data_IF_259042619763
#
_entry.id   IF_259042619763
#
_cell.length_a   1.000
_cell.length_b   1.000
_cell.length_c   1.000
_cell.angle_alpha   90.00
_cell.angle_beta   90.00
_cell.angle_gamma   90.00
#
_symmetry.space_group_name_H-M   'P 1'
#
loop_
_entity.id
_entity.type
_entity.pdbx_description
1 polymer ?
#
# COMPACT_ATOMS: atom_id res chain seq x y z
N UNK A 1 -1.40 20.77 10.03
CA UNK A 1 -1.03 19.45 10.39
C UNK A 1 -1.01 19.14 8.82
N UNK A 2 -0.01 18.19 8.29
CA UNK A 2 -0.05 17.10 6.86
C UNK A 2 -0.70 15.76 7.23
N UNK A 3 -1.79 15.54 6.07
CA UNK A 3 -3.04 14.61 6.53
C UNK A 3 -2.69 13.89 5.68
N UNK A 4 -1.99 12.79 5.78
CA UNK A 4 -2.29 11.90 4.13
C UNK A 4 -1.95 10.67 4.23
N UNK A 5 -2.38 10.05 3.06
CA UNK A 5 -2.43 8.34 2.87
C UNK A 5 -1.22 8.19 1.97
N UNK A 6 -0.40 6.77 1.74
CA UNK A 6 0.38 6.76 0.78
C UNK A 6 0.72 5.14 1.00
N UNK A 7 0.77 4.39 0.20
CA UNK A 7 0.95 3.09 -0.55
C UNK A 7 2.24 2.91 -0.54
N UNK A 8 2.07 1.61 0.40
CA UNK A 8 3.67 0.64 1.03
C UNK A 8 3.83 -0.01 -0.25
N UNK A 9 4.88 -0.23 -1.23
CA UNK A 9 4.94 -0.51 -2.70
C UNK A 9 6.03 -1.82 -2.23
N UNK A 10 6.10 -3.10 -3.68
CA UNK A 10 7.38 -3.52 -3.66
C UNK A 10 7.90 -4.33 -2.63
N UNK A 11 7.09 -5.63 -2.52
CA UNK A 11 5.58 -5.71 -2.60
C UNK A 11 4.50 -4.77 -2.32
N UNK A 12 2.85 -4.34 -2.60
CA UNK A 12 2.04 -3.98 -2.20
C UNK A 12 1.71 -4.26 -1.51
N UNK A 13 1.37 -3.62 0.13
CA UNK A 13 1.16 -3.98 1.36
C UNK A 13 0.48 -2.88 2.09
N UNK A 14 -0.55 -2.35 1.40
CA UNK A 14 -1.54 -1.63 1.57
C UNK A 14 -1.02 -0.53 2.07
N UNK A 15 -1.66 0.68 2.74
CA UNK A 15 -1.39 1.84 3.01
C UNK A 15 -1.76 2.71 4.38
N UNK A 16 -0.21 3.30 4.73
CA UNK A 16 0.20 3.63 5.68
C UNK A 16 -0.39 5.00 5.73
N UNK A 17 -1.15 5.32 6.88
CA UNK A 17 -2.14 6.57 7.25
C UNK A 17 -0.63 7.57 8.12
N UNK A 18 -1.02 8.82 7.79
CA UNK A 18 0.09 9.59 8.20
C UNK A 18 -0.38 11.22 8.62
N UNK A 19 -0.59 10.98 10.09
CA UNK A 19 -0.74 13.05 10.61
C UNK A 19 0.65 13.26 10.82
N UNK A 20 1.33 14.80 10.21
CA UNK A 20 2.62 15.12 11.12
C UNK A 20 2.47 16.82 10.29
N UNK A 21 3.54 17.35 11.36
CA UNK A 21 4.31 18.10 11.19
C UNK A 21 5.87 18.05 10.94
N UNK A 22 6.77 18.95 11.34
CA UNK A 22 8.37 19.05 11.29
C UNK A 22 8.54 18.30 12.50
N UNK A 23 8.00 18.53 13.87
CA UNK A 23 8.46 17.63 14.99
C UNK A 23 7.90 16.10 15.37
N UNK A 24 6.69 16.19 14.76
CA UNK A 24 5.95 14.39 15.08
C UNK A 24 5.16 14.39 14.06
N UNK A 25 5.08 12.97 14.50
CA UNK A 25 4.34 12.37 13.28
C UNK A 25 3.67 11.43 13.59
N UNK A 26 2.55 11.18 13.71
CA UNK A 26 1.62 9.23 13.71
C UNK A 26 1.57 8.70 12.02
N UNK A 27 1.62 7.49 12.72
CA UNK A 27 1.65 6.82 11.55
C UNK A 27 0.54 5.72 12.06
N UNK A 28 -0.19 4.78 11.00
CA UNK A 28 -1.06 3.66 11.16
C UNK A 28 -1.31 3.10 10.31
N UNK A 29 -0.83 1.71 10.41
CA UNK A 29 -1.40 0.72 8.77
C UNK A 29 -2.91 0.13 8.94
N UNK A 30 -3.47 0.35 10.04
CA UNK A 30 -5.40 0.04 10.08
C UNK A 30 -6.17 1.50 10.82
N UNK A 31 -5.67 2.60 10.59
CA UNK A 31 -6.56 3.34 10.84
C UNK A 31 -6.87 3.76 12.75
N UNK A 32 -6.57 2.77 13.05
CA UNK A 32 -7.15 2.83 14.55
C UNK A 32 -5.99 2.71 15.52
N UNK A 33 -4.85 2.13 15.63
CA UNK A 33 -3.81 2.19 16.04
C UNK A 33 -2.95 2.64 15.60
N UNK A 34 -2.52 4.05 16.19
CA UNK A 34 -1.36 4.80 15.56
C UNK A 34 -0.21 5.23 16.64
N UNK A 35 1.10 4.54 15.76
CA UNK A 35 2.60 5.05 16.60
C UNK A 35 2.94 6.70 16.34
N UNK A 36 2.99 7.18 17.54
CA UNK A 36 3.35 8.46 17.68
C UNK A 36 5.10 8.53 17.43
N UNK A 37 5.71 9.46 16.45
CA UNK A 37 6.84 9.35 16.75
C UNK A 37 7.31 11.28 16.78
N UNK A 38 8.38 11.56 17.50
CA UNK A 38 8.84 12.94 17.93
C UNK A 38 10.63 13.00 17.37
N UNK A 39 10.75 13.94 16.33
CA UNK A 39 11.78 14.28 15.74
C UNK A 39 12.66 14.57 16.62
N UNK A 40 13.84 14.16 17.37
CA UNK A 40 14.74 14.34 17.90
C UNK A 40 16.24 14.40 17.51
N UNK A 41 17.08 15.19 17.78
CA UNK A 41 18.61 15.03 17.38
C UNK A 41 19.35 14.56 18.78
N UNK A 42 19.64 13.42 18.50
CA UNK A 42 20.55 12.17 18.94
C UNK A 42 22.01 12.45 18.40
N UNK A 43 23.14 12.02 19.81
CA UNK A 43 24.49 11.57 19.21
C UNK A 43 24.35 10.88 17.62
N UNK A 44 23.82 10.26 16.93
CA UNK A 44 23.72 9.18 15.80
C UNK A 44 22.97 10.86 14.80
N UNK A 45 23.18 11.52 14.67
CA UNK A 45 22.12 12.19 14.26
C UNK A 45 20.72 12.83 14.29
N UNK A 46 19.50 13.33 13.45
CA UNK A 46 18.89 13.69 13.40
C UNK A 46 18.11 12.23 12.65
N UNK A 47 16.56 12.04 14.06
CA UNK A 47 16.23 10.58 13.75
C UNK A 47 15.07 10.58 14.37
N UNK A 48 13.73 10.05 14.16
CA UNK A 48 12.42 9.69 15.06
C UNK A 48 12.72 9.09 15.83
N UNK A 49 12.08 8.64 17.12
CA UNK A 49 12.04 8.45 18.39
C UNK A 49 10.38 8.02 18.24
N UNK A 50 10.59 6.83 18.99
CA UNK A 50 8.70 6.34 18.77
C UNK A 50 8.69 6.26 20.52
N UNK A 51 7.85 7.59 20.63
CA UNK A 51 7.21 8.36 22.03
C UNK A 51 5.91 7.11 22.48
N UNK A 52 5.33 6.88 21.62
CA UNK A 52 4.25 5.74 21.96
C UNK A 52 2.87 5.18 20.97
N UNK A 53 2.04 4.77 21.64
CA UNK A 53 0.38 4.55 20.40
C UNK A 53 -0.32 5.00 21.55
N UNK A 54 -1.32 5.72 20.18
CA UNK A 54 -2.62 6.54 20.36
C UNK A 54 -3.33 5.53 19.67
N UNK A 55 -4.86 5.15 20.61
CA UNK A 55 -6.12 5.14 19.96
C UNK A 55 -7.29 5.60 20.50
N UNK A 56 -8.11 5.97 19.85
CA UNK A 56 -9.39 6.81 20.25
C UNK A 56 -9.65 6.32 21.64
N UNK A 57 -10.19 5.10 21.60
CA UNK A 57 -10.56 4.21 22.25
C UNK A 57 -9.83 4.63 23.78
N UNK A 58 -8.34 4.05 23.92
CA UNK A 58 -8.05 4.17 24.78
C UNK A 58 -7.09 5.20 25.20
N UNK A 59 -6.35 5.65 24.39
CA UNK A 59 -6.01 7.28 24.65
C UNK A 59 -4.27 7.02 24.48
N UNK A 60 -3.73 7.68 24.73
CA UNK A 60 -2.50 7.62 24.57
C UNK A 60 -1.68 6.63 26.14
N UNK A 61 -0.15 5.75 25.20
CA UNK A 61 0.34 4.76 25.68
C UNK A 61 1.71 5.14 25.38
N UNK A 62 2.42 6.15 26.36
CA UNK A 62 3.85 6.38 26.66
C UNK A 62 4.77 4.76 26.52
N UNK A 63 5.58 5.44 25.53
CA UNK A 63 7.19 4.36 25.42
C UNK A 63 8.40 4.94 26.75
N UNK A 64 8.82 4.28 26.95
CA UNK A 64 10.36 4.56 27.16
C UNK A 64 11.17 5.79 26.68
N UNK A 65 10.84 6.70 26.75
CA UNK A 65 11.65 7.75 26.52
C UNK A 65 13.51 7.86 26.84
N UNK A 66 13.82 7.63 25.48
CA UNK A 66 15.51 7.68 25.97
C UNK A 66 15.88 9.73 26.80
N UNK A 67 16.94 9.62 27.68
CA UNK A 67 16.83 10.43 28.53
C UNK A 67 17.87 11.67 27.94
N UNK A 68 18.55 11.14 26.87
CA UNK A 68 18.63 12.63 25.48
C UNK A 68 17.40 13.59 25.25
N UNK A 69 16.01 12.91 24.96
CA UNK A 69 15.24 13.57 24.55
C UNK A 69 14.37 14.39 25.41
N UNK A 70 14.07 15.74 24.82
CA UNK A 70 13.37 16.63 25.77
C UNK A 70 11.82 16.55 26.22
N UNK A 71 11.69 15.83 27.22
CA UNK A 71 9.68 15.85 27.78
C UNK A 71 9.06 16.70 27.21
N UNK A 72 9.64 17.83 27.77
CA UNK A 72 8.71 18.88 27.73
C UNK A 72 8.33 19.87 26.55
N UNK A 73 9.43 18.90 25.70
CA UNK A 73 8.77 19.16 23.61
C UNK A 73 8.28 18.36 23.25
N UNK A 74 8.42 17.34 23.58
CA UNK A 74 7.59 16.25 23.69
C UNK A 74 6.07 16.41 24.20
N UNK A 75 5.70 16.59 25.05
CA UNK A 75 4.91 16.80 25.47
C UNK A 75 3.70 17.79 25.13
N UNK A 76 4.48 19.10 24.54
CA UNK A 76 3.46 20.29 23.77
C UNK A 76 3.55 19.62 22.42
N UNK A 77 4.42 18.71 21.69
CA UNK A 77 4.10 18.08 20.31
C UNK A 77 3.06 17.34 20.12
N UNK A 78 2.78 16.35 21.60
CA UNK A 78 2.01 15.52 21.94
C UNK A 78 0.30 16.27 21.94
N UNK A 79 0.03 17.25 22.34
CA UNK A 79 -0.99 17.59 22.81
C UNK A 79 -1.84 18.14 21.21
N UNK A 80 -0.74 18.78 20.07
CA UNK A 80 -1.11 19.12 18.76
C UNK A 80 -1.58 17.73 17.99
N UNK A 81 -0.90 16.50 18.19
CA UNK A 81 -1.15 15.79 17.15
C UNK A 81 -2.23 14.72 17.54
N UNK A 82 -2.58 14.91 19.11
CA UNK A 82 -3.93 14.02 19.91
C UNK A 82 -5.08 14.54 18.96
N UNK A 83 -5.12 15.88 19.03
CA UNK A 83 -5.87 16.87 19.17
C UNK A 83 -6.13 16.85 16.89
N UNK A 84 -5.63 16.38 16.37
CA UNK A 84 -5.85 16.29 15.26
C UNK A 84 -6.11 14.63 14.56
N UNK A 85 -5.62 13.60 15.48
CA UNK A 85 -6.43 12.58 15.68
C UNK A 85 -7.86 12.03 15.63
N UNK A 86 -8.15 13.08 16.55
CA UNK A 86 -9.08 13.42 17.07
C UNK A 86 -10.40 13.55 15.98
N UNK A 87 -10.01 14.17 15.21
CA UNK A 87 -11.01 14.79 14.08
C UNK A 87 -10.79 14.52 12.86
N UNK A 88 -9.38 13.48 12.86
CA UNK A 88 -9.01 12.37 11.67
C UNK A 88 -10.21 11.42 11.27
N UNK A 89 -10.48 11.79 9.79
CA UNK A 89 -11.33 10.59 8.83
C UNK A 89 -10.57 9.92 8.34
N UNK A 90 -10.67 8.67 8.53
CA UNK A 90 -9.97 7.52 7.96
C UNK A 90 -10.69 7.20 7.01
N UNK A 91 -10.11 6.46 5.76
CA UNK A 91 -8.98 6.58 5.30
C UNK A 91 -8.84 8.52 5.18
N UNK A 92 -7.49 8.81 5.13
CA UNK A 92 -6.98 10.09 5.21
C UNK A 92 -6.84 9.73 3.19
N UNK A 93 -6.70 11.12 2.29
CA UNK A 93 -6.39 11.48 1.18
C UNK A 93 -5.19 10.71 0.82
N UNK A 94 -5.11 10.09 -0.33
CA UNK A 94 -3.75 9.57 -0.66
C UNK A 94 -3.18 10.42 -1.53
N UNK A 95 -2.04 10.80 -1.21
CA UNK A 95 -0.78 11.80 -1.71
C UNK A 95 -0.05 11.71 -2.34
N UNK A 96 0.42 9.71 -2.75
CA UNK A 96 1.39 9.56 -3.20
C UNK A 96 1.56 9.66 -5.19
N UNK A 97 0.94 10.22 -5.83
CA UNK A 97 0.61 10.73 -7.55
C UNK A 97 1.66 10.51 -7.79
N UNK A 98 2.79 10.55 -7.58
CA UNK A 98 4.42 10.28 -8.36
C UNK A 98 3.89 8.16 -8.59
N UNK A 99 4.39 7.93 -9.57
CA UNK A 99 3.92 6.49 -9.43
C UNK A 99 5.46 6.19 -10.89
N UNK A 100 5.99 5.44 -9.69
CA UNK A 100 7.23 4.42 -10.98
C UNK A 100 6.82 2.92 -11.04
N UNK A 101 6.42 3.30 -12.55
CA UNK A 101 6.54 1.80 -13.03
C UNK A 101 7.42 0.98 -13.72
N UNK A 102 7.15 -0.04 -13.57
CA UNK A 102 7.87 -0.80 -14.41
C UNK A 102 7.20 -1.23 -15.68
N UNK A 103 8.23 -1.18 -16.92
CA UNK A 103 7.17 -1.19 -18.35
C UNK A 103 7.64 -2.15 -18.98
N UNK A 104 6.46 -3.37 -19.79
CA UNK A 104 6.77 -4.61 -20.56
C UNK A 104 7.51 -3.99 -21.15
N UNK A 105 8.65 -4.77 -21.93
CA UNK A 105 9.76 -4.72 -22.77
C UNK A 105 9.21 -4.36 -24.25
N UNK A 106 8.30 -4.84 -25.05
CA UNK A 106 7.61 -4.05 -26.22
C UNK A 106 7.08 -3.49 -26.36
N UNK A 107 6.39 -2.75 -25.57
CA UNK A 107 5.21 -2.16 -25.73
C UNK A 107 5.26 -0.46 -24.62
N UNK A 108 6.22 -0.65 -23.81
CA UNK A 108 6.67 0.11 -22.85
C UNK A 108 5.61 0.47 -22.19
N UNK A 109 4.35 -0.40 -21.35
CA UNK A 109 3.03 -0.01 -21.11
C UNK A 109 3.01 -0.19 -20.02
N UNK A 110 2.44 0.52 -18.65
CA UNK A 110 2.59 0.11 -17.09
C UNK A 110 2.84 -1.51 -17.10
N UNK A 111 3.46 -2.08 -16.66
CA UNK A 111 3.57 -3.72 -15.96
C UNK A 111 3.33 -3.70 -14.67
N UNK A 112 3.86 -2.79 -13.72
CA UNK A 112 3.84 -3.36 -12.55
C UNK A 112 4.50 -1.88 -11.45
N UNK A 113 3.28 -1.75 -10.85
CA UNK A 113 3.87 -0.57 -9.84
C UNK A 113 5.22 -1.03 -9.09
N UNK A 114 6.31 0.20 -8.98
CA UNK A 114 6.95 -0.30 -7.81
C UNK A 114 7.70 0.54 -6.82
N UNK A 115 6.64 2.02 -6.75
CA UNK A 115 6.86 2.61 -5.98
C UNK A 115 6.09 3.77 -6.08
N UNK A 116 5.69 4.81 -5.09
CA UNK A 116 5.34 6.19 -4.85
C UNK A 116 5.61 7.06 -4.25
N UNK A 117 5.88 8.31 -4.54
CA UNK A 117 6.04 9.48 -3.54
C UNK A 117 5.00 10.68 -3.67
N UNK A 118 5.56 11.59 -2.98
CA UNK A 118 4.30 12.82 -2.72
C UNK A 118 5.24 13.92 -3.45
N UNK A 119 6.39 13.99 -3.50
CA UNK A 119 6.45 15.38 -4.23
C UNK A 119 7.76 15.01 -5.01
N UNK A 120 8.52 15.75 -6.25
CA UNK A 120 9.45 15.34 -6.92
C UNK A 120 10.34 15.46 -6.35
N UNK A 121 11.11 15.88 -5.15
CA UNK A 121 12.12 16.02 -4.31
C UNK A 121 12.24 14.26 -4.25
N UNK A 122 11.59 13.84 -3.69
CA UNK A 122 11.73 12.30 -2.94
C UNK A 122 11.49 11.64 -4.33
N UNK A 123 11.11 12.19 -5.55
CA UNK A 123 11.34 10.99 -7.03
C UNK A 123 12.78 11.14 -7.41
N UNK A 124 13.40 12.40 -7.56
CA UNK A 124 14.53 12.71 -7.63
C UNK A 124 15.33 12.02 -6.55
N UNK A 125 15.65 11.52 -5.54
CA UNK A 125 15.90 11.14 -4.58
C UNK A 125 16.13 9.52 -4.51
N UNK A 126 15.10 8.57 -4.91
CA UNK A 126 14.60 7.72 -5.09
C UNK A 126 15.42 6.80 -5.59
N UNK A 127 16.05 5.57 -5.15
CA UNK A 127 16.59 4.78 -5.63
C UNK A 127 16.06 3.62 -6.09
N UNK A 128 15.60 2.81 -6.67
CA UNK A 128 14.71 1.97 -7.15
C UNK A 128 14.95 1.02 -7.91
N UNK A 129 15.42 -0.21 -7.50
CA UNK A 129 15.42 -1.08 -8.72
C UNK A 129 14.30 -1.51 -9.74
N UNK A 130 14.62 -1.70 -10.79
CA UNK A 130 13.44 -1.90 -11.79
C UNK A 130 13.22 -3.37 -11.82
N UNK A 131 12.51 -3.88 -10.35
CA UNK A 131 12.14 -5.28 -10.19
C UNK A 131 11.19 -5.91 -9.64
N UNK A 132 10.09 -5.77 -10.21
CA UNK A 132 8.79 -6.14 -8.98
C UNK A 132 9.59 -7.05 -8.13
N UNK A 133 8.12 -7.54 -7.03
CA UNK A 133 8.68 -8.27 -5.79
C UNK A 133 7.22 -8.49 -5.63
N UNK A 134 6.73 -9.62 -5.21
CA UNK A 134 5.79 -10.67 -4.74
C UNK A 134 5.89 -10.39 -2.73
N UNK A 135 4.81 -10.27 -2.61
CA UNK A 135 4.43 -10.31 -1.27
C UNK A 135 5.29 -11.67 -0.37
N UNK A 136 6.09 -11.55 0.67
CA UNK A 136 6.49 -12.69 1.09
C UNK A 136 5.47 -13.67 2.02
N UNK A 137 5.72 -15.00 1.63
CA UNK A 137 4.66 -15.69 2.23
C UNK A 137 4.57 -15.95 3.79
N UNK A 138 5.84 -15.33 4.38
CA UNK A 138 5.49 -15.09 5.90
C UNK A 138 4.31 -14.02 5.90
N UNK A 139 4.05 -13.01 4.84
CA UNK A 139 3.55 -12.06 5.48
C UNK A 139 2.10 -12.51 4.81
N UNK A 140 1.53 -12.89 3.53
CA UNK A 140 0.70 -13.17 3.10
C UNK A 140 1.11 -14.95 2.76
N UNK A 141 -0.08 -15.80 3.38
CA UNK A 141 -0.50 -17.37 2.66
C UNK A 141 -0.52 -17.43 0.93
N UNK A 142 0.33 -17.67 0.77
CA UNK A 142 0.31 -18.04 -0.60
C UNK A 142 0.65 -19.35 -0.97
N UNK A 143 0.25 -20.22 -1.16
CA UNK A 143 0.19 -21.84 -1.24
C UNK A 143 0.44 -22.10 -2.49
N UNK A 144 0.97 -23.28 -3.14
CA UNK A 144 0.46 -24.34 -4.54
C UNK A 144 -0.71 -24.96 -4.38
N UNK A 145 -1.03 -25.52 -5.10
CA UNK A 145 -2.20 -26.61 -5.62
C UNK A 145 -1.79 -27.78 -4.86
N UNK A 146 -2.67 -27.96 -4.43
CA UNK A 146 -2.02 -30.08 -3.94
C UNK A 146 -1.59 -30.17 -5.45
N UNK A 147 -1.89 -30.52 -6.63
CA UNK A 147 -0.94 -30.53 -8.12
C UNK A 147 0.35 -30.14 -8.00
N UNK A 148 0.39 -28.41 -7.70
CA UNK A 148 1.82 -27.86 -7.80
C UNK A 148 2.55 -28.38 -7.08
N UNK A 149 2.05 -28.51 -5.79
CA UNK A 149 2.71 -29.22 -4.74
C UNK A 149 3.36 -30.86 -4.94
N UNK A 150 2.75 -31.52 -5.51
CA UNK A 150 3.11 -32.86 -5.67
C UNK A 150 3.95 -32.84 -7.06
N UNK A 151 4.04 -32.00 -7.71
CA UNK A 151 4.86 -31.39 -8.79
C UNK A 151 5.92 -31.18 -8.35
N UNK A 152 6.65 -30.95 -6.97
CA UNK A 152 7.44 -30.25 -6.77
C UNK A 152 7.81 -28.50 -7.46
N UNK A 153 6.95 -27.71 -8.02
CA UNK A 153 7.09 -26.41 -8.62
C UNK A 153 7.58 -25.54 -7.11
N UNK A 154 8.08 -24.36 -7.64
CA UNK A 154 8.22 -23.71 -6.47
C UNK A 154 6.83 -23.11 -6.06
N UNK A 155 7.43 -21.85 -5.04
CA UNK A 155 6.46 -21.02 -4.72
C UNK A 155 5.73 -20.22 -5.54
N UNK A 156 4.52 -19.96 -5.39
CA UNK A 156 3.57 -18.97 -6.55
C UNK A 156 4.11 -17.49 -6.97
N UNK A 157 4.61 -17.09 -5.66
CA UNK A 157 5.03 -15.91 -5.41
C UNK A 157 6.44 -15.90 -6.00
N UNK A 158 7.13 -16.95 -6.22
CA UNK A 158 8.17 -16.90 -7.20
C UNK A 158 8.51 -17.11 -8.49
N UNK A 159 7.16 -17.96 -8.92
CA UNK A 159 6.34 -18.05 -10.41
C UNK A 159 6.09 -17.03 -10.60
N UNK A 160 5.18 -16.01 -10.10
CA UNK A 160 4.79 -14.97 -10.96
C UNK A 160 5.48 -13.87 -10.71
N UNK A 161 6.93 -13.42 -9.94
CA UNK A 161 8.27 -12.83 -10.19
C UNK A 161 8.54 -13.06 -11.67
N UNK A 162 9.26 -14.44 -11.53
CA UNK A 162 9.77 -14.81 -13.02
C UNK A 162 8.68 -14.39 -13.91
N UNK A 163 7.67 -14.54 -14.08
CA UNK A 163 6.45 -14.05 -14.93
C UNK A 163 6.68 -12.49 -15.05
N UNK A 164 6.82 -11.74 -14.59
CA UNK A 164 6.56 -10.46 -14.34
C UNK A 164 8.05 -10.04 -15.27
N UNK A 165 9.17 -11.08 -14.36
CA UNK A 165 10.64 -10.46 -15.05
C UNK A 165 10.68 -11.00 -16.44
N UNK A 166 10.25 -11.80 -16.65
CA UNK A 166 10.43 -12.51 -18.54
C UNK A 166 9.35 -11.08 -19.02
N UNK A 167 8.23 -10.94 -18.87
CA UNK A 167 7.70 -9.60 -19.39
C UNK A 167 8.34 -8.11 -19.42
N UNK A 168 9.18 -7.76 -18.49
CA UNK A 168 9.68 -6.97 -18.52
C UNK A 168 11.34 -6.92 -19.16
N UNK A 169 11.35 -7.90 -20.00
CA UNK A 169 12.74 -8.01 -20.75
C UNK A 169 14.01 -8.08 -19.86
N UNK A 170 15.20 -8.33 -20.49
CA UNK A 170 16.22 -9.15 -20.58
C UNK A 170 17.17 -7.35 -19.80
N UNK A 171 16.54 -6.40 -19.91
CA UNK A 171 17.12 -4.84 -19.39
C UNK A 171 15.66 -4.11 -18.94
N UNK A 172 14.91 -4.66 -17.77
CA UNK A 172 13.48 -4.22 -17.32
C UNK A 172 13.97 -2.46 -17.36
N UNK A 173 12.87 -1.83 -17.76
CA UNK A 173 12.68 -0.57 -17.98
C UNK A 173 11.84 0.06 -16.93
N UNK A 174 12.60 0.94 -16.28
CA UNK A 174 10.87 1.68 -15.51
C UNK A 174 11.03 3.51 -15.44
N UNK A 175 9.66 4.03 -15.82
CA UNK A 175 9.40 5.42 -15.86
C UNK A 175 8.54 6.05 -14.52
N UNK A 176 8.66 6.81 -14.14
CA UNK A 176 7.95 7.88 -13.26
C UNK A 176 7.02 8.40 -14.37
N UNK A 177 5.79 8.78 -13.86
CA UNK A 177 4.62 9.11 -13.98
C UNK A 177 3.95 9.85 -13.04
N UNK A 178 3.34 11.04 -13.48
CA UNK A 178 2.61 12.21 -12.50
C UNK A 178 1.30 11.66 -12.87
N UNK A 179 0.46 10.92 -11.76
CA UNK A 179 -0.86 10.47 -12.13
C UNK A 179 -2.15 11.86 -12.01
N UNK A 180 -2.66 12.19 -12.63
CA UNK A 180 -4.35 13.18 -12.36
C UNK A 180 -5.30 12.22 -11.73
N UNK A 181 -6.31 12.85 -11.16
CA UNK A 181 -7.00 12.27 -10.73
C UNK A 181 -8.09 11.56 -11.49
N UNK A 182 -8.19 11.90 -12.59
CA UNK A 182 -9.29 10.78 -13.76
C UNK A 182 -8.38 9.72 -14.01
N UNK A 183 -7.23 9.30 -13.32
CA UNK A 183 -5.98 8.10 -13.49
C UNK A 183 -5.36 8.35 -14.90
N UNK A 184 -5.30 9.22 -15.87
CA UNK A 184 -4.29 9.25 -16.67
C UNK A 184 -2.81 9.77 -16.07
N UNK A 185 -1.41 9.58 -16.78
CA UNK A 185 -0.83 9.35 -16.34
C UNK A 185 0.35 10.19 -17.75
N UNK A 186 1.28 10.98 -17.06
CA UNK A 186 1.95 12.35 -17.58
C UNK A 186 3.61 11.56 -16.89
N UNK A 187 4.38 10.42 -18.38
CA UNK A 187 5.64 10.46 -17.95
C UNK A 187 6.77 11.72 -17.82
N UNK A 188 7.52 11.13 -16.61
CA UNK A 188 8.66 12.57 -16.40
C UNK A 188 9.70 11.96 -16.46
N UNK A 189 10.72 13.16 -17.35
CA UNK A 189 12.32 12.26 -16.62
C UNK A 189 12.72 12.98 -15.05
N UNK A 190 13.83 12.46 -15.30
CA UNK A 190 14.76 12.60 -14.05
C UNK A 190 14.75 14.26 -13.72
N UNK A 191 14.52 14.97 -13.70
CA UNK A 191 14.32 15.98 -13.61
C UNK A 191 12.63 16.60 -12.82
N UNK A 192 11.96 15.84 -13.23
CA UNK A 192 10.25 15.47 -13.31
C UNK A 192 9.58 16.35 -14.05
N UNK A 193 10.01 16.72 -15.23
CA UNK A 193 9.38 17.46 -16.29
C UNK A 193 8.78 16.44 -17.54
N UNK A 194 7.62 16.53 -17.71
CA UNK A 194 6.75 15.88 -19.09
C UNK A 194 7.06 15.84 -20.41
N UNK A 195 7.97 14.83 -20.37
CA UNK A 195 8.48 13.87 -21.97
C UNK A 195 8.02 12.98 -22.92
N UNK A 196 6.67 13.01 -22.56
CA UNK A 196 6.00 11.60 -23.46
C UNK A 196 4.47 12.43 -23.51
N UNK A 197 3.56 12.18 -24.98
CA UNK A 197 2.00 12.80 -24.56
C UNK A 197 1.75 11.66 -23.24
N UNK A 198 0.64 11.99 -22.73
CA UNK A 198 -0.02 11.52 -21.37
C UNK A 198 -0.78 10.67 -21.94
N UNK A 199 -0.59 9.16 -21.34
CA UNK A 199 -1.21 8.47 -21.39
C UNK A 199 -2.38 8.32 -20.76
N UNK A 200 -3.77 7.31 -21.22
CA UNK A 200 -4.56 7.35 -20.69
C UNK A 200 -4.89 6.52 -19.77
N UNK A 201 -6.09 6.24 -18.52
CA UNK A 201 -5.68 5.79 -17.61
C UNK A 201 -5.73 4.16 -17.81
N UNK A 202 -6.33 3.70 -19.05
CA UNK A 202 -6.40 2.21 -19.39
C UNK A 202 -5.31 1.42 -19.37
N UNK A 203 -4.16 2.17 -19.45
CA UNK A 203 -3.01 1.98 -19.56
C UNK A 203 -2.32 1.32 -18.40
N UNK A 204 -2.58 2.11 -17.03
CA UNK A 204 -2.33 1.58 -15.95
C UNK A 204 -2.95 0.71 -15.26
N UNK A 205 -2.60 -0.31 -14.68
CA UNK A 205 -3.41 -1.78 -14.13
C UNK A 205 -3.73 -1.02 -12.69
N UNK A 206 -4.87 -1.13 -12.49
CA UNK A 206 -5.96 -0.10 -11.23
C UNK A 206 -5.63 -1.37 -10.13
N UNK A 207 -5.16 -2.66 -10.37
CA UNK A 207 -4.46 -3.27 -9.03
C UNK A 207 -2.78 -3.39 -9.20
N UNK A 208 -2.24 -2.36 -9.49
CA UNK A 208 -1.26 -1.90 -9.41
C UNK A 208 0.06 -3.03 -9.84
N UNK A 209 -0.56 -4.25 -10.52
CA UNK A 209 -0.29 -4.95 -11.74
C UNK A 209 -1.15 -5.51 -13.24
N UNK A 210 -0.46 -5.41 -13.97
CA UNK A 210 -0.58 -6.19 -15.37
C UNK A 210 -1.57 -7.25 -15.09
N UNK A 211 -2.83 -7.18 -15.84
CA UNK A 211 -3.92 -8.75 -14.66
C UNK A 211 -3.72 -9.64 -16.08
N UNK A 212 -3.36 -9.14 -17.27
CA UNK A 212 -3.77 -10.12 -18.59
C UNK A 212 -2.41 -10.46 -19.34
N UNK A 213 -2.10 -11.92 -19.55
CA UNK A 213 -1.33 -12.88 -19.86
C UNK A 213 -1.31 -13.33 -21.02
N UNK A 214 -0.32 -14.13 -21.63
CA UNK A 214 -0.46 -14.74 -22.74
C UNK A 214 -1.16 -16.29 -22.20
N UNK A 215 -0.90 -17.09 -21.57
CA UNK A 215 -1.25 -18.23 -21.06
C UNK A 215 -2.24 -18.14 -19.87
N UNK A 216 -2.89 -19.60 -20.16
CA UNK A 216 -4.12 -19.47 -19.55
C UNK A 216 -3.41 -19.76 -17.55
N UNK A 217 -1.95 -20.53 -17.07
CA UNK A 217 -1.00 -20.73 -16.54
C UNK A 217 -0.83 -19.78 -15.44
N UNK A 218 -0.21 -18.46 -16.35
CA UNK A 218 0.04 -17.26 -16.17
C UNK A 218 -0.66 -16.51 -15.41
N UNK A 219 -2.22 -16.22 -16.12
CA UNK A 219 -3.39 -16.05 -15.92
C UNK A 219 -4.01 -15.97 -14.55
N UNK A 220 -3.85 -17.69 -14.37
CA UNK A 220 -4.19 -18.59 -12.87
C UNK A 220 -3.35 -17.87 -12.16
N UNK A 221 -2.32 -18.06 -11.74
CA UNK A 221 -0.78 -17.06 -11.60
C UNK A 221 -0.89 -15.54 -10.38
N UNK A 222 -1.44 -15.12 -11.32
CA UNK A 222 -1.73 -13.64 -11.25
C UNK A 222 -3.55 -13.14 -10.58
N UNK A 223 -4.33 -14.34 -10.80
CA UNK A 223 -5.78 -13.81 -10.53
C UNK A 223 -5.51 -14.56 -9.07
N UNK A 224 -4.67 -15.86 -8.53
CA UNK A 224 -4.29 -16.18 -7.03
C UNK A 224 -3.46 -15.28 -6.38
N UNK A 225 -2.72 -14.74 -6.62
CA UNK A 225 -2.28 -13.49 -6.05
C UNK A 225 -2.91 -12.70 -5.45
N UNK A 226 -3.69 -12.14 -6.36
CA UNK A 226 -4.63 -11.18 -6.22
C UNK A 226 -5.51 -11.53 -5.53
N UNK A 227 -6.30 -12.40 -5.79
CA UNK A 227 -7.29 -12.77 -4.90
C UNK A 227 -7.02 -12.89 -3.43
N UNK A 228 -5.54 -13.44 -2.92
CA UNK A 228 -5.14 -13.32 -1.66
C UNK A 228 -4.84 -11.87 -1.23
N UNK A 229 -4.28 -10.95 -1.93
CA UNK A 229 -4.26 -9.70 -1.84
C UNK A 229 -5.19 -8.92 -1.67
N UNK A 230 -6.75 -9.39 -2.10
CA UNK A 230 -7.47 -8.77 -2.33
C UNK A 230 -7.76 -7.85 -0.81
N UNK A 231 -8.24 -8.62 0.44
CA UNK A 231 -8.41 -7.77 1.45
C UNK A 231 -7.56 -6.04 1.77
N UNK A 232 -6.21 -5.80 1.32
CA UNK A 232 -5.56 -5.15 1.26
C UNK A 232 -5.64 -4.38 0.05
N UNK A 233 -6.14 -5.05 -1.33
CA UNK A 233 -6.39 -4.24 -2.73
C UNK A 233 -7.70 -3.32 -2.11
N UNK A 234 -8.17 -3.37 -1.07
CA UNK A 234 -9.77 -2.54 -1.21
C UNK A 234 -9.24 -1.42 -0.55
N UNK A 235 -7.58 -1.24 0.01
CA UNK A 235 -7.51 0.09 0.61
C UNK A 235 -7.05 1.14 -0.63
N UNK A 236 -7.14 0.79 -2.02
CA UNK A 236 -6.91 1.65 -2.91
C UNK A 236 -7.98 2.27 -2.96
N UNK A 237 -7.50 4.05 -3.29
CA UNK A 237 -8.13 5.11 -3.23
C UNK A 237 -9.14 5.24 -4.72
N UNK A 238 -8.58 5.18 -5.83
CA UNK A 238 -8.27 5.10 -6.94
C UNK A 238 -9.43 4.44 -8.13
N UNK A 239 -9.81 3.26 -7.06
CA UNK A 239 -11.04 2.20 -7.90
C UNK A 239 -11.83 2.31 -8.47
N UNK A 240 -12.35 1.89 -9.98
CA UNK A 240 -13.57 2.49 -9.98
C UNK A 240 -14.35 1.64 -9.74
N UNK A 241 -15.78 2.10 -9.42
CA UNK A 241 -16.68 0.93 -8.68
C UNK A 241 -16.64 -0.47 -9.31
N UNK A 242 -16.85 -0.90 -10.66
CA UNK A 242 -16.88 -2.19 -11.11
C UNK A 242 -15.81 -2.82 -10.20
N UNK A 243 -14.07 -2.08 -10.56
CA UNK A 243 -13.00 -2.75 -9.86
C UNK A 243 -13.05 -2.94 -8.21
N UNK A 244 -13.64 -1.73 -7.67
CA UNK A 244 -13.83 -2.68 -6.35
C UNK A 244 -15.03 -3.15 -6.14
N UNK A 245 -15.84 -3.57 -7.23
CA UNK A 245 -16.88 -4.84 -6.87
C UNK A 245 -16.01 -6.13 -6.75
N UNK A 246 -15.19 -6.07 -8.10
CA UNK A 246 -15.08 -7.42 -8.42
C UNK A 246 -13.50 -7.85 -6.72
N UNK A 247 -13.03 -6.71 -6.56
CA UNK A 247 -12.10 -6.85 -5.76
C UNK A 247 -12.70 -7.60 -4.20
N UNK A 248 -13.85 -6.78 -3.61
CA UNK A 248 -14.81 -7.03 -2.53
C UNK A 248 -15.24 -8.90 -2.98
N UNK A 249 -15.59 -9.35 -4.47
CA UNK A 249 -15.57 -10.43 -4.49
C UNK A 249 -14.51 -11.70 -4.09
N UNK A 250 -13.74 -11.21 -4.69
CA UNK A 250 -12.49 -12.01 -4.78
C UNK A 250 -12.29 -11.82 -3.08
N UNK A 251 -12.15 -10.57 -2.28
CA UNK A 251 -11.56 -10.65 -0.44
C UNK A 251 -12.75 -11.43 0.14
N UNK A 252 -13.64 -12.06 -0.75
CA UNK A 252 -15.31 -12.95 0.40
C UNK A 252 -14.42 -13.82 0.96
N UNK A 253 -13.15 -14.15 0.55
CA UNK A 253 -12.98 -15.58 1.09
C UNK A 253 -11.75 -15.36 2.71
N UNK A 254 -11.91 -14.02 3.01
CA UNK A 254 -10.90 -13.58 4.01
C UNK A 254 -11.69 -12.74 4.89
N UNK A 255 -13.00 -13.02 5.37
CA UNK A 255 -13.22 -12.16 6.30
C UNK A 255 -12.65 -11.59 7.20
N UNK A 256 -12.04 -12.08 8.26
CA UNK A 256 -11.22 -11.39 9.39
C UNK A 256 -10.31 -10.43 8.79
N UNK A 257 -9.34 -10.91 7.86
CA UNK A 257 -8.57 -9.71 7.00
C UNK A 257 -9.38 -8.51 6.55
N UNK A 258 -10.66 -8.76 6.14
CA UNK A 258 -11.43 -7.70 5.23
C UNK A 258 -11.92 -6.95 6.56
N UNK A 259 -12.38 -7.38 7.81
CA UNK A 259 -12.68 -7.08 8.96
C UNK A 259 -11.96 -6.17 9.25
N UNK A 260 -10.14 -6.31 9.86
CA UNK A 260 -9.13 -6.16 9.84
C UNK A 260 -8.74 -4.69 9.66
N UNK A 261 -9.13 -4.58 7.82
CA UNK A 261 -8.80 -3.68 7.07
C UNK A 261 -10.05 -2.59 7.47
N UNK A 262 -11.21 -2.36 7.29
CA UNK A 262 -12.51 -1.90 6.79
C UNK A 262 -12.36 -0.46 7.18
N UNK A 263 -11.82 -0.35 8.38
CA UNK A 263 -11.77 1.30 8.77
C UNK A 263 -10.93 1.83 7.36
N UNK A 264 -10.28 1.38 6.99
CA UNK A 264 -9.42 1.98 5.51
C UNK A 264 -9.70 1.95 4.11
N UNK A 265 -11.39 1.27 3.91
CA UNK A 265 -11.98 0.77 2.89
C UNK A 265 -12.90 2.39 2.47
N UNK A 266 -11.84 3.35 1.43
CA UNK A 266 -12.42 4.50 1.35
C UNK A 266 -13.83 4.48 0.34
N UNK A 267 -14.49 3.28 0.24
CA UNK A 267 -15.60 2.99 -0.43
C UNK A 267 -16.06 1.76 -0.56
N UNK A 268 -17.51 1.37 -0.35
CA UNK A 268 -17.89 0.20 -0.40
C UNK A 268 -18.60 0.01 -1.76
N UNK A 269 -18.82 -1.02 -2.53
CA UNK A 269 -19.34 -1.79 -3.84
C UNK A 269 -20.84 -2.34 -3.87
N UNK A 270 -20.30 -2.88 -2.57
CA UNK A 270 -21.79 -4.05 -2.07
C UNK A 270 -22.13 -4.16 -0.67
N UNK A 271 -22.71 -3.21 -0.02
CA UNK A 271 -23.01 -3.14 1.36
C UNK A 271 -23.38 -4.56 2.04
N UNK A 272 -24.42 -5.30 1.42
CA UNK A 272 -24.63 -6.60 1.78
C UNK A 272 -23.28 -7.52 2.14
N UNK A 273 -22.92 -7.50 0.95
CA UNK A 273 -21.40 -8.66 1.20
C UNK A 273 -20.48 -8.05 2.10
N UNK A 274 -20.29 -6.56 2.37
CA UNK A 274 -19.08 -6.37 3.29
C UNK A 274 -20.05 -6.70 4.77
N UNK A 275 -21.10 -5.91 5.43
CA UNK A 275 -21.94 -6.44 6.56
C UNK A 275 -21.82 -7.97 6.85
N UNK A 276 -22.03 -9.06 5.49
CA UNK A 276 -21.89 -10.18 6.10
C UNK A 276 -20.69 -10.76 6.30
N UNK A 277 -19.42 -10.34 5.68
CA UNK A 277 -18.01 -10.76 6.04
C UNK A 277 -17.68 -10.18 7.98
N UNK A 278 -17.82 -8.86 7.39
CA UNK A 278 -17.93 -8.52 8.79
C UNK A 278 -18.70 -9.25 9.93
N UNK A 279 -19.99 -9.74 10.12
CA UNK A 279 -20.53 -10.11 10.96
C UNK A 279 -19.78 -11.76 11.09
N UNK A 280 -19.07 -12.41 9.83
CA UNK A 280 -18.71 -13.56 10.04
C UNK A 280 -17.98 -13.77 10.68
N UNK A 281 -16.73 -12.41 10.33
CA UNK A 281 -15.53 -12.61 11.11
C UNK A 281 -15.65 -12.21 12.36
N UNK A 282 -16.72 -11.86 13.35
CA UNK A 282 -17.30 -11.46 14.62
C UNK A 282 -17.76 -13.18 14.94
N UNK A 283 -17.97 -13.60 13.64
CA UNK A 283 -18.87 -14.73 14.23
C UNK A 283 -17.06 -15.90 14.76
N UNK A 284 -16.62 -15.84 13.89
CA UNK A 284 -15.21 -16.73 13.99
C UNK A 284 -13.98 -16.18 14.86
N UNK A 285 -14.40 -15.17 15.50
CA UNK A 285 -13.57 -14.42 16.73
C UNK A 285 -14.39 -15.10 18.02
N UNK A 286 -14.91 -15.14 18.14
CA UNK A 286 -16.10 -15.79 19.14
C UNK A 286 -15.76 -17.20 19.66
N UNK A 287 -15.74 -17.90 18.70
CA UNK A 287 -15.62 -19.59 18.90
C UNK A 287 -14.11 -19.73 19.36
N UNK A 288 -12.77 -18.98 19.16
CA UNK A 288 -12.10 -19.05 19.20
C UNK A 288 -11.83 -18.59 21.04
#
# INVERSE_FOLDING_TARGET
MDTYAKRLHNPFNGVLQVVANEQIRALSFNGVDWELQFKCTTPRGIGYARIGRWERSAGFKPFPLDPSIDRSAVEAAHGVIVAALETAQVPLPQDDYYEFWLLEDRTRQPLALLASCRQPQEMRQATIHPAWKCISASQLELDNTPEEARRGLPPLSYRLEQQVKYCAGQNPQAQWFLRAADGTGQALNAAGEGVSDVLAASHFPPLLLRETWAKVAEQDLCARYLQRLAPRLLTLQALSLESRDRVEQLASRYAQEVAAHFHLYPAIADTQRMTALRVEARLRSACL
#
